data_IF_669339365796
#
_entry.id   IF_669339365796
#
_cell.length_a   1.000
_cell.length_b   1.000
_cell.length_c   1.000
_cell.angle_alpha   90.00
_cell.angle_beta   90.00
_cell.angle_gamma   90.00
#
_symmetry.space_group_name_H-M   'P 1'
#
loop_
_entity.id
_entity.type
_entity.pdbx_description
1 polymer ?
#
# COMPACT_ATOMS: atom_id res chain seq x y z
N UNK A 1 -16.44 28.99 -23.78
CA UNK A 1 -16.85 27.55 -23.33
C UNK A 1 -16.12 27.38 -22.75
N UNK A 2 -17.00 27.32 -21.06
CA UNK A 2 -16.75 27.45 -19.58
C UNK A 2 -17.01 25.76 -19.59
N UNK A 3 -16.04 24.79 -19.42
CA UNK A 3 -16.06 23.44 -19.76
C UNK A 3 -16.29 23.20 -17.57
N UNK A 4 -17.39 23.11 -17.28
CA UNK A 4 -18.19 22.84 -16.17
C UNK A 4 -17.78 21.17 -15.96
N UNK A 5 -16.80 21.38 -15.29
CA UNK A 5 -16.49 19.77 -14.21
C UNK A 5 -17.51 19.20 -13.44
N UNK A 6 -18.21 17.98 -14.26
CA UNK A 6 -19.74 17.97 -13.57
C UNK A 6 -18.66 17.36 -11.69
N UNK A 7 -19.72 18.35 -11.18
CA UNK A 7 -19.80 18.14 -9.50
C UNK A 7 -19.82 16.33 -9.14
N UNK A 8 -18.47 15.65 -9.02
CA UNK A 8 -18.43 14.58 -8.47
C UNK A 8 -19.17 14.53 -7.33
N UNK A 9 -20.04 12.78 -7.80
CA UNK A 9 -20.91 12.43 -6.36
C UNK A 9 -20.21 12.64 -5.27
N UNK A 10 -20.83 13.12 -4.14
CA UNK A 10 -20.11 12.90 -2.57
C UNK A 10 -19.62 11.56 -2.15
N UNK A 11 -18.76 11.08 -2.04
CA UNK A 11 -17.78 10.04 -1.86
C UNK A 11 -18.58 9.16 -0.43
N UNK A 12 -18.84 7.72 -0.51
CA UNK A 12 -19.86 6.95 0.20
C UNK A 12 -18.88 7.04 1.21
N UNK A 13 -20.09 7.09 2.24
CA UNK A 13 -19.96 7.58 3.80
C UNK A 13 -18.60 6.44 4.40
N UNK A 14 -17.52 7.08 4.85
CA UNK A 14 -16.43 6.55 5.39
C UNK A 14 -16.39 5.44 6.00
N UNK A 15 -15.97 4.09 5.61
CA UNK A 15 -16.46 2.97 6.42
C UNK A 15 -14.78 3.06 7.69
N UNK A 16 -15.41 3.48 8.81
CA UNK A 16 -15.20 3.62 10.12
C UNK A 16 -13.57 2.37 10.13
N UNK A 17 -12.45 3.61 9.57
CA UNK A 17 -11.32 2.88 9.54
C UNK A 17 -10.39 3.33 8.94
N UNK A 18 -9.16 2.73 8.83
CA UNK A 18 -7.55 3.63 8.55
C UNK A 18 -7.51 3.64 6.21
N UNK A 19 -9.02 3.23 5.99
CA UNK A 19 -8.92 3.36 4.46
C UNK A 19 -10.02 4.30 4.59
N UNK A 20 -10.52 5.20 3.76
CA UNK A 20 -11.61 5.77 3.32
C UNK A 20 -12.39 5.77 2.02
N UNK A 21 -11.60 4.66 1.09
CA UNK A 21 -11.93 4.17 -0.03
C UNK A 21 -10.88 4.50 -1.16
N UNK A 22 -10.90 4.48 -2.46
CA UNK A 22 -10.13 4.48 -3.05
C UNK A 22 -10.01 6.35 -4.35
N UNK A 23 -9.08 6.33 -4.81
CA UNK A 23 -9.05 7.97 -5.05
C UNK A 23 -8.21 7.92 -6.38
N UNK A 24 -8.51 8.47 -7.44
CA UNK A 24 -7.84 8.33 -8.78
C UNK A 24 -6.76 9.37 -8.66
N UNK A 25 -5.86 8.71 -9.26
CA UNK A 25 -4.53 9.53 -8.79
C UNK A 25 -3.94 10.87 -9.88
N UNK A 26 -4.48 10.53 -11.06
CA UNK A 26 -4.88 11.69 -11.76
C UNK A 26 -5.84 12.78 -11.63
N UNK A 27 -7.72 12.82 -10.81
CA UNK A 27 -8.18 13.60 -11.35
C UNK A 27 -8.99 13.81 -10.03
N UNK A 28 -8.02 12.96 -8.90
CA UNK A 28 -9.21 12.54 -7.12
C UNK A 28 -10.26 12.57 -7.16
N UNK A 29 -11.06 11.94 -8.17
CA UNK A 29 -12.04 11.12 -8.10
C UNK A 29 -11.74 10.09 -6.84
N UNK A 30 -13.05 9.91 -6.00
CA UNK A 30 -13.35 9.02 -5.17
C UNK A 30 -14.27 7.72 -5.29
N UNK A 31 -13.51 6.67 -4.58
CA UNK A 31 -14.53 5.40 -5.37
C UNK A 31 -14.25 4.89 -3.98
N UNK A 32 -15.40 3.74 -3.80
CA UNK A 32 -15.29 2.88 -2.26
C UNK A 32 -14.41 2.10 -2.65
N UNK A 33 -13.83 1.58 -1.23
CA UNK A 33 -12.99 0.30 -0.93
C UNK A 33 -13.64 -0.94 -1.59
N UNK A 34 -13.44 -1.05 -3.07
CA UNK A 34 -13.88 -2.30 -3.89
C UNK A 34 -12.74 -2.71 -4.64
N UNK A 35 -12.97 -3.89 -5.46
CA UNK A 35 -11.82 -4.53 -6.32
C UNK A 35 -11.80 -3.76 -7.33
N UNK A 36 -11.87 -2.47 -7.49
CA UNK A 36 -11.63 -1.36 -8.73
C UNK A 36 -10.32 -0.88 -8.79
N UNK A 37 -9.81 -0.66 -10.24
CA UNK A 37 -8.57 -0.43 -10.16
C UNK A 37 -8.27 0.91 -11.29
N UNK A 38 -9.17 1.26 -12.17
CA UNK A 38 -9.43 2.13 -13.59
C UNK A 38 -10.29 3.63 -12.90
N UNK A 39 -10.15 4.51 -12.86
CA UNK A 39 -11.18 5.79 -13.31
C UNK A 39 -12.11 5.76 -14.15
N UNK A 40 -13.47 5.64 -13.72
CA UNK A 40 -14.19 5.72 -15.20
C UNK A 40 -14.88 7.27 -15.54
N UNK A 41 -13.92 7.93 -15.09
CA UNK A 41 -14.10 9.36 -15.84
C UNK A 41 -12.98 9.82 -16.34
N UNK A 42 -11.54 9.19 -16.27
CA UNK A 42 -10.34 9.72 -16.87
C UNK A 42 -9.31 8.90 -17.16
N UNK A 43 -9.72 7.06 -16.93
CA UNK A 43 -9.17 6.19 -17.20
C UNK A 43 -7.06 5.75 -16.59
N UNK A 44 -7.60 7.11 -15.30
CA UNK A 44 -6.44 7.12 -14.15
C UNK A 44 -6.47 5.62 -13.27
N UNK A 45 -5.83 5.15 -13.00
CA UNK A 45 -5.00 4.44 -11.66
C UNK A 45 -5.81 4.81 -10.40
N UNK A 46 -6.96 3.98 -9.66
CA UNK A 46 -7.32 4.28 -8.66
C UNK A 46 -6.10 3.80 -7.32
N UNK A 47 -5.71 4.16 -6.68
CA UNK A 47 -5.13 4.28 -5.05
C UNK A 47 -5.89 4.31 -4.11
N UNK A 48 -5.12 3.80 -3.12
CA UNK A 48 -6.03 3.71 -1.60
C UNK A 48 -6.07 4.74 -0.65
N UNK A 49 -7.31 5.54 -0.84
CA UNK A 49 -6.79 6.42 0.27
C UNK A 49 -7.33 6.49 1.47
N UNK A 50 -6.10 6.53 2.13
CA UNK A 50 -5.76 6.27 3.44
C UNK A 50 -6.08 7.82 4.67
N UNK A 51 -6.17 7.17 5.72
CA UNK A 51 -6.66 8.51 6.95
C UNK A 51 -5.42 8.67 7.61
N UNK A 52 -4.33 9.46 7.11
CA UNK A 52 -2.99 9.62 7.76
C UNK A 52 -2.82 10.05 8.98
N UNK A 53 -3.54 10.85 9.55
CA UNK A 53 -3.91 11.60 10.46
C UNK A 53 -4.29 9.96 11.91
N UNK A 54 -4.82 9.57 11.77
CA UNK A 54 -5.28 8.01 12.51
C UNK A 54 -3.96 7.02 12.14
N UNK A 55 -3.52 6.90 10.71
CA UNK A 55 -2.17 5.99 10.37
C UNK A 55 -1.12 6.49 11.31
N UNK A 56 -1.02 7.67 11.43
CA UNK A 56 -0.04 8.19 12.51
C UNK A 56 -0.21 8.18 13.81
N UNK A 57 -0.81 7.79 14.28
CA UNK A 57 -1.30 7.81 15.69
C UNK A 57 -0.96 6.40 16.05
N UNK A 58 -1.95 5.47 15.22
CA UNK A 58 -1.67 3.92 15.49
C UNK A 58 -0.47 3.00 15.17
N UNK A 59 0.40 3.43 13.88
CA UNK A 59 1.48 2.80 13.42
C UNK A 59 2.39 2.81 13.96
N UNK A 60 2.89 2.60 14.69
CA UNK A 60 4.68 2.34 15.05
C UNK A 60 5.50 1.19 14.67
N UNK A 61 6.65 1.92 14.98
CA UNK A 61 7.70 1.25 14.39
C UNK A 61 7.40 -0.18 15.46
N UNK A 62 7.18 -0.11 16.75
CA UNK A 62 7.30 -1.51 17.74
C UNK A 62 5.88 -2.24 17.36
N UNK A 63 4.40 -1.40 16.70
CA UNK A 63 3.34 -2.28 16.21
C UNK A 63 3.63 -3.09 15.09
N UNK A 64 4.82 -2.70 14.17
CA UNK A 64 5.11 -3.07 13.18
C UNK A 64 6.44 -4.49 13.38
N UNK A 65 7.07 -3.95 14.24
CA UNK A 65 8.34 -4.84 14.50
C UNK A 65 7.36 -6.39 15.86
N UNK A 66 6.51 -6.25 16.38
CA UNK A 66 5.63 -7.01 17.14
C UNK A 66 4.91 -8.49 15.88
N UNK A 67 4.90 -7.91 14.84
CA UNK A 67 3.94 -8.70 13.88
C UNK A 67 4.61 -10.14 13.33
N UNK A 68 4.10 -10.67 12.85
CA UNK A 68 4.91 -11.97 12.31
C UNK A 68 5.74 -11.74 11.06
N UNK A 69 6.60 -12.58 11.00
CA UNK A 69 7.76 -12.43 9.74
C UNK A 69 7.50 -12.41 8.49
N UNK A 70 6.06 -11.70 8.12
CA UNK A 70 5.76 -11.94 6.49
C UNK A 70 4.90 -10.38 6.77
N UNK A 71 4.15 -10.47 5.69
CA UNK A 71 3.71 -9.47 5.05
C UNK A 71 2.41 -8.66 6.09
N UNK A 72 2.41 -9.70 6.91
CA UNK A 72 0.71 -9.33 7.95
C UNK A 72 1.44 -8.34 8.89
N UNK A 73 2.54 -8.23 9.09
CA UNK A 73 3.17 -6.78 10.14
C UNK A 73 2.37 -5.95 9.79
N UNK A 74 2.76 -5.60 8.41
CA UNK A 74 1.88 -4.20 7.94
C UNK A 74 0.44 -4.41 8.02
N UNK A 75 -0.03 -5.31 8.58
CA UNK A 75 -1.81 -5.38 8.62
C UNK A 75 -2.26 -4.26 8.41
N UNK A 76 -1.98 -3.26 9.55
CA UNK A 76 -2.58 -1.57 9.88
C UNK A 76 -2.43 -0.90 8.67
N UNK A 77 -1.54 -1.19 7.74
CA UNK A 77 -1.33 -0.42 5.93
C UNK A 77 -1.61 -1.04 4.98
N UNK A 78 -1.96 -2.36 4.72
CA UNK A 78 -2.86 -3.25 4.06
C UNK A 78 -4.28 -2.97 3.58
N UNK A 79 -4.77 -2.58 2.53
CA UNK A 79 -6.17 -2.23 2.00
C UNK A 79 -7.60 -3.32 2.11
N UNK A 80 -7.34 -3.89 3.21
CA UNK A 80 -8.01 -5.10 3.63
C UNK A 80 -8.98 -4.99 4.99
N UNK A 81 -10.81 -5.27 4.77
CA UNK A 81 -10.90 -5.55 6.22
C UNK A 81 -11.43 -7.38 6.22
N UNK A 82 -12.24 -6.72 7.51
CA UNK A 82 -12.33 -8.26 8.19
C UNK A 82 -10.89 -9.54 8.35
N UNK A 83 -11.18 -10.21 9.63
CA UNK A 83 -9.85 -10.54 10.11
C UNK A 83 -9.62 -11.97 9.18
N UNK A 84 -10.43 -12.15 8.36
CA UNK A 84 -9.94 -13.78 7.42
C UNK A 84 -8.84 -13.44 6.64
N UNK A 85 -7.54 -14.12 6.37
CA UNK A 85 -6.69 -13.77 5.89
C UNK A 85 -6.05 -15.16 5.01
N UNK A 86 -5.87 -14.84 4.10
CA UNK A 86 -5.15 -16.28 3.35
C UNK A 86 -3.66 -15.75 3.31
N UNK A 87 -2.69 -16.79 4.12
CA UNK A 87 -1.40 -16.41 4.39
C UNK A 87 -0.56 -17.30 4.01
N UNK A 88 0.41 -17.15 2.75
CA UNK A 88 1.10 -17.65 2.19
C UNK A 88 2.91 -17.71 2.66
N UNK A 89 2.58 -16.81 3.71
CA UNK A 89 3.55 -16.37 4.29
C UNK A 89 4.99 -15.45 3.63
N UNK A 90 4.42 -14.77 3.17
CA UNK A 90 4.73 -13.99 1.96
C UNK A 90 5.50 -13.08 2.40
N UNK A 91 6.46 -12.31 2.01
CA UNK A 91 7.11 -10.89 2.49
C UNK A 91 8.48 -11.37 3.14
N UNK A 92 8.79 -10.57 4.17
CA UNK A 92 10.30 -11.04 4.98
C UNK A 92 11.11 -11.34 4.42
N UNK A 93 11.16 -11.21 3.56
CA UNK A 93 12.30 -11.94 2.35
C UNK A 93 13.82 -11.40 3.01
N UNK A 94 14.84 -12.20 2.63
CA UNK A 94 16.15 -11.97 3.02
C UNK A 94 16.58 -10.45 2.45
N UNK A 95 17.35 -9.27 2.96
CA UNK A 95 18.16 -8.53 2.59
C UNK A 95 19.92 -9.11 2.71
N UNK A 96 20.52 -9.36 1.78
CA UNK A 96 21.53 -10.02 1.57
C UNK A 96 22.71 -8.82 1.38
N UNK A 97 23.91 -8.93 2.30
CA UNK A 97 25.38 -7.90 1.95
C UNK A 97 25.79 -8.52 0.93
N UNK A 98 26.07 -7.90 -0.04
CA UNK A 98 26.67 -8.67 -1.51
C UNK A 98 28.13 -8.37 -1.46
N UNK A 99 29.26 -8.59 -0.65
CA UNK A 99 30.24 -8.22 -0.53
C UNK A 99 30.86 -8.27 -2.30
N UNK A 100 30.95 -9.77 -2.17
CA UNK A 100 31.84 -10.16 -3.83
C UNK A 100 31.32 -9.61 -5.02
N UNK A 101 29.86 -9.16 -4.78
CA UNK A 101 29.73 -8.07 -5.86
C UNK A 101 29.67 -6.70 -5.70
N UNK A 102 29.72 -6.33 -4.99
CA UNK A 102 30.21 -4.62 -4.43
C UNK A 102 31.59 -4.38 -4.57
N UNK A 103 32.82 -5.86 -4.34
CA UNK A 103 33.80 -5.75 -5.12
C UNK A 103 34.17 -5.57 -6.57
N UNK A 104 33.55 -6.70 -7.42
CA UNK A 104 33.86 -6.39 -8.57
C UNK A 104 32.92 -4.98 -9.24
N UNK A 105 32.10 -4.81 -8.33
CA UNK A 105 31.32 -3.23 -8.98
C UNK A 105 32.19 -1.80 -8.76
N UNK A 106 33.08 -2.45 -7.85
CA UNK A 106 33.32 -1.21 -6.91
C UNK A 106 32.43 -0.45 -6.45
N UNK A 107 31.48 -0.87 -5.64
CA UNK A 107 30.70 -0.58 -4.21
C UNK A 107 30.72 -0.97 -3.11
N UNK A 108 30.64 0.24 -1.96
CA UNK A 108 31.29 -0.27 -0.74
C UNK A 108 29.61 -0.98 0.16
N UNK A 109 28.89 -0.48 -0.68
CA UNK A 109 27.59 -0.86 0.29
C UNK A 109 26.34 -1.63 -0.47
N UNK A 110 27.07 -2.62 -0.76
CA UNK A 110 25.58 -3.31 -1.74
C UNK A 110 24.85 -4.34 -1.26
N UNK A 111 23.86 -4.37 -1.01
CA UNK A 111 22.87 -5.09 -0.44
C UNK A 111 22.35 -5.82 -1.88
N UNK A 112 21.08 -7.14 -1.83
CA UNK A 112 20.38 -7.58 -2.30
C UNK A 112 19.05 -8.16 -1.45
N UNK A 113 17.90 -7.39 -2.28
CA UNK A 113 16.52 -7.91 -1.70
C UNK A 113 16.12 -9.23 -2.36
N UNK A 114 16.26 -9.99 -1.71
CA UNK A 114 15.85 -11.74 -2.30
C UNK A 114 14.35 -11.89 -2.04
N UNK A 115 13.79 -11.36 -3.11
CA UNK A 115 12.85 -11.59 -3.32
C UNK A 115 11.98 -13.23 -3.74
N UNK A 116 13.18 -13.78 -4.23
CA UNK A 116 12.86 -14.74 -5.16
C UNK A 116 12.28 -16.12 -4.13
N UNK A 117 12.43 -15.97 -3.04
CA UNK A 117 12.63 -16.76 -1.80
C UNK A 117 10.71 -16.61 -1.70
N UNK A 118 9.93 -15.93 -2.32
CA UNK A 118 8.41 -15.32 -1.68
C UNK A 118 8.21 -16.45 -2.19
N UNK A 119 6.95 -16.82 -1.72
CA UNK A 119 6.26 -18.36 -1.69
C UNK A 119 5.11 -18.33 -2.89
#
# INVERSE_FOLDING_TARGET
MTSTIPHSPAPPPSVGGRIRGLQCRECGQLYPAQPLHVCELCFGPLEVAYDYDLLKRTVTRESIERGPRTLWRYRALLPIEGEKVVDTHAGFTPLIRADNLGRELGLRNLWIKNDTVNP
#
